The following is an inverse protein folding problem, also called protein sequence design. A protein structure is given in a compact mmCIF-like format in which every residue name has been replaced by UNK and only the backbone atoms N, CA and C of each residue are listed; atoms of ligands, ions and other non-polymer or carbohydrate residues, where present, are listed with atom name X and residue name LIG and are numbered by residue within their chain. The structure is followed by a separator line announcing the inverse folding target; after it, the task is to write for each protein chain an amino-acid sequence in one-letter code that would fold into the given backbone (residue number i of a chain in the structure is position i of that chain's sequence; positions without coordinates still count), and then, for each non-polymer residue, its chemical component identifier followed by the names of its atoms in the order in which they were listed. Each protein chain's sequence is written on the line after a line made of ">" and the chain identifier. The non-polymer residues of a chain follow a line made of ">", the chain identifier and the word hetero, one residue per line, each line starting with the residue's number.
data_IF_216219068584
#
_entry.id   IF_216219068584
#
_cell.length_a   1.000
_cell.length_b   1.000
_cell.length_c   1.000
_cell.angle_alpha   90.00
_cell.angle_beta   90.00
_cell.angle_gamma   90.00
#
_symmetry.space_group_name_H-M   'P 1'
#
loop_
_entity.id
_entity.type
_entity.pdbx_description
1 polymer ?
#
# COMPACT_ATOMS: atom_id res chain seq x y z
N UNK A 1 -3.33 -5.59 0.45
CA UNK A 1 -3.38 -5.71 1.81
C UNK A 1 -2.97 -4.76 2.78
N UNK A 2 -3.34 -4.08 3.42
CA UNK A 2 -2.95 -3.02 4.25
C UNK A 2 -2.57 -3.93 5.42
N UNK A 3 -0.88 -3.63 5.91
CA UNK A 3 -0.35 -4.09 6.36
C UNK A 3 -0.55 -3.30 8.22
N UNK A 4 -0.03 -2.43 8.10
CA UNK A 4 -0.34 -0.86 8.94
C UNK A 4 -1.49 -0.50 9.74
N UNK A 5 -1.41 0.78 10.62
CA UNK A 5 -2.30 1.28 10.99
C UNK A 5 -1.66 2.93 10.79
N UNK A 6 -0.96 3.06 9.36
CA UNK A 6 -0.60 4.37 9.43
C UNK A 6 -1.58 4.80 8.99
N UNK A 7 -2.33 4.76 7.73
CA UNK A 7 -3.85 5.31 7.02
C UNK A 7 -5.12 5.17 7.98
N UNK A 8 -4.82 4.88 9.55
CA UNK A 8 -6.13 5.37 10.34
C UNK A 8 -6.36 6.85 10.47
N UNK A 9 -7.44 6.71 10.54
CA UNK A 9 -8.90 6.05 9.66
C UNK A 9 -9.39 5.85 8.97
N UNK A 10 -8.57 6.01 7.68
CA UNK A 10 -9.30 6.00 6.26
C UNK A 10 -9.00 4.54 5.57
N UNK A 11 -8.10 3.90 6.54
CA UNK A 11 -7.81 2.64 6.02
C UNK A 11 -7.47 2.25 7.28
N UNK A 12 -7.97 0.42 7.42
CA UNK A 12 -7.48 -0.37 8.59
C UNK A 12 -6.90 -1.13 8.16
N UNK A 13 -5.67 -2.16 9.21
CA UNK A 13 -5.16 -3.17 9.02
C UNK A 13 -6.07 -4.36 8.49
N UNK A 14 -5.58 -4.93 7.34
CA UNK A 14 -6.40 -5.73 6.79
C UNK A 14 -7.30 -5.69 5.89
N UNK A 15 -7.41 -4.07 5.47
CA UNK A 15 -8.25 -3.91 4.39
C UNK A 15 -7.30 -4.12 3.02
N UNK A 16 -8.21 -4.81 1.79
CA UNK A 16 -7.86 -4.84 0.62
C UNK A 16 -8.22 -3.97 -0.20
N UNK A 17 -6.94 -3.27 -0.70
CA UNK A 17 -6.97 -2.02 -1.81
C UNK A 17 -7.22 -2.33 -3.17
N UNK A 18 -8.44 -1.83 -3.99
CA UNK A 18 -8.21 -1.67 -5.36
C UNK A 18 -7.61 -0.61 -5.91
N UNK A 19 -7.02 -1.16 -7.06
CA UNK A 19 -6.08 -0.20 -7.52
C UNK A 19 -5.88 0.15 -8.94
N UNK A 20 -6.08 1.40 -9.47
CA UNK A 20 -6.33 1.92 -11.01
C UNK A 20 -5.08 2.40 -11.17
N UNK A 21 -4.07 1.87 -12.20
CA UNK A 21 -2.92 2.96 -12.70
C UNK A 21 -3.39 3.13 -14.13
N UNK A 22 -4.89 3.30 -14.40
CA UNK A 22 -4.76 3.77 -15.96
C UNK A 22 -4.73 5.42 -15.84
N UNK A 23 -5.08 6.30 -14.86
CA UNK A 23 -4.71 6.99 -14.60
C UNK A 23 -3.41 7.71 -14.52
N UNK A 24 -3.08 8.70 -15.37
CA UNK A 24 -1.58 9.54 -15.24
C UNK A 24 -1.38 10.47 -14.13
N UNK A 25 -2.57 10.90 -13.77
CA UNK A 25 -3.07 12.15 -12.84
C UNK A 25 -3.39 12.01 -11.94
N UNK A 26 -2.40 12.55 -11.01
CA UNK A 26 -2.61 12.12 -9.35
C UNK A 26 -2.80 13.63 -8.29
N UNK A 27 -3.75 13.80 -7.87
CA UNK A 27 -4.05 15.14 -7.00
C UNK A 27 -3.86 15.14 -5.74
N UNK A 28 -3.40 16.13 -5.28
CA UNK A 28 -3.42 16.19 -3.64
C UNK A 28 -4.79 15.26 -2.94
N UNK A 29 -4.57 14.48 -2.20
CA UNK A 29 -5.92 13.89 -1.37
C UNK A 29 -5.81 12.48 -1.86
N UNK A 30 -5.46 12.29 -3.08
CA UNK A 30 -5.30 10.75 -3.23
C UNK A 30 -4.40 9.56 -2.94
N UNK A 31 -4.72 8.78 -2.68
CA UNK A 31 -4.21 7.26 -2.10
C UNK A 31 -3.77 6.60 -3.07
N UNK A 32 -2.63 6.67 -2.48
CA UNK A 32 -1.91 5.93 -3.82
C UNK A 32 -0.86 4.95 -3.22
N UNK A 33 -0.28 3.94 -3.95
CA UNK A 33 0.65 2.56 -3.40
C UNK A 33 1.67 3.01 -4.22
N UNK A 34 2.77 3.15 -3.48
CA UNK A 34 4.24 3.26 -4.33
C UNK A 34 5.41 2.37 -3.63
N UNK A 35 6.03 2.69 -4.24
CA UNK A 35 7.74 1.29 -4.38
C UNK A 35 8.81 2.38 -3.70
N UNK A 36 9.30 1.96 -3.11
CA UNK A 36 10.84 2.48 -2.83
C UNK A 36 11.60 1.66 -3.84
N UNK A 37 12.78 2.38 -3.94
CA UNK A 37 13.85 1.58 -4.72
C UNK A 37 14.68 1.16 -3.10
N UNK A 38 14.52 -0.61 -3.82
CA UNK A 38 15.36 -1.54 -2.95
C UNK A 38 14.50 -1.83 -1.47
N UNK A 39 13.29 -1.53 -1.68
CA UNK A 39 12.41 -2.04 -0.35
C UNK A 39 11.30 -3.28 -1.13
N UNK A 40 11.45 -3.92 -0.91
CA UNK A 40 10.34 -5.16 -0.98
C UNK A 40 8.63 -4.93 -0.76
N UNK A 41 9.00 -4.20 0.46
CA UNK A 41 7.43 -4.12 0.61
C UNK A 41 6.83 -2.55 0.39
N UNK A 42 5.98 -2.86 -0.77
CA UNK A 42 5.21 -1.18 -1.18
C UNK A 42 4.45 -0.39 0.11
N UNK A 43 4.96 0.85 0.32
CA UNK A 43 4.12 1.47 0.95
C UNK A 43 2.66 2.15 0.40
N UNK A 44 1.64 2.20 1.36
CA UNK A 44 0.27 2.89 1.00
C UNK A 44 -0.19 4.17 1.75
N UNK A 45 -0.08 5.29 1.08
CA UNK A 45 0.25 6.82 2.14
C UNK A 45 -0.74 8.00 1.32
N UNK A 46 -1.05 9.34 1.94
CA UNK A 46 -2.24 9.92 0.92
C UNK A 46 -1.45 10.86 0.12
N UNK A 47 -1.15 11.38 -0.66
CA UNK A 47 -0.43 12.75 -1.60
C UNK A 47 -0.66 13.82 -0.70
N UNK A 48 -0.01 14.56 -0.15
CA UNK A 48 -0.02 15.94 0.48
C UNK A 48 0.73 16.81 -0.08
N UNK A 49 1.21 17.25 -0.93
CA UNK A 49 1.49 17.64 -2.04
C UNK A 49 2.01 17.40 -3.79
N UNK A 50 1.30 18.21 -4.33
CA UNK A 50 2.05 17.83 -6.22
C UNK A 50 2.95 18.89 -6.14
N UNK A 51 4.00 18.69 -7.09
CA UNK A 51 4.35 20.00 -7.53
C UNK A 51 4.65 19.66 -9.19
N UNK A 52 4.38 20.26 -9.91
CA UNK A 52 4.40 20.26 -11.34
C UNK A 52 5.41 21.08 -11.65
N UNK A 53 6.73 20.88 -12.28
CA UNK A 53 7.60 21.47 -12.90
C UNK A 53 7.10 22.06 -14.41
N UNK A 54 7.93 22.89 -14.78
CA UNK A 54 7.94 23.96 -16.45
C UNK A 54 8.24 22.35 -17.46
N UNK A 55 8.95 21.36 -16.97
CA UNK A 55 9.43 20.14 -17.99
C UNK A 55 8.61 19.43 -18.42
N UNK A 56 6.90 19.29 -17.26
CA UNK A 56 6.15 18.33 -17.21
C UNK A 56 6.42 17.32 -15.99
N UNK A 57 7.93 17.28 -15.32
CA UNK A 57 7.95 16.00 -14.19
C UNK A 57 6.88 16.31 -13.10
N UNK A 58 5.75 15.39 -12.80
CA UNK A 58 5.29 15.69 -11.34
C UNK A 58 6.18 15.03 -10.17
N UNK A 59 6.40 16.30 -9.32
CA UNK A 59 7.04 15.63 -7.72
C UNK A 59 6.44 15.48 -6.79
N UNK A 60 5.68 14.28 -5.83
CA UNK A 60 5.10 14.21 -4.90
C UNK A 60 5.64 14.21 -4.14
N UNK A 61 4.62 14.60 -2.83
CA UNK A 61 5.06 14.41 -1.04
C UNK A 61 4.05 13.56 -0.69
N UNK A 62 3.96 12.31 -0.01
CA UNK A 62 3.15 11.92 0.83
C UNK A 62 3.29 11.31 1.95
N UNK A 63 2.43 11.19 2.91
CA UNK A 63 2.21 10.95 4.23
C UNK A 63 0.97 9.95 4.52
N UNK A 64 1.29 9.30 5.33
CA UNK A 64 0.43 8.34 5.86
C UNK A 64 -0.83 9.18 6.88
N UNK A 65 -2.27 8.91 6.91
CA UNK A 65 -3.07 9.66 7.24
C UNK A 65 -3.02 9.96 9.01
N UNK A 66 -2.46 8.93 9.98
CA UNK A 66 -2.04 8.74 11.07
C UNK A 66 -1.21 8.50 11.79
N UNK A 67 -0.21 9.22 10.58
CA UNK A 67 1.29 9.63 11.03
C UNK A 67 1.49 10.98 11.26
N UNK A 68 2.49 11.46 12.12
CA UNK A 68 2.70 12.97 12.36
C UNK A 68 3.81 13.53 11.46
N UNK A 69 4.56 12.81 10.77
CA UNK A 69 5.83 13.52 9.60
C UNK A 69 5.08 13.02 7.98
N UNK A 70 5.86 13.80 7.47
CA UNK A 70 5.56 13.19 6.21
C UNK A 70 6.67 12.03 6.06
N UNK A 71 6.33 11.54 4.69
CA UNK A 71 7.57 10.23 4.11
C UNK A 71 8.39 10.75 3.62
N UNK A 72 9.12 11.43 3.72
CA UNK A 72 10.74 11.96 2.95
C UNK A 72 11.91 11.30 4.05
N UNK A 73 11.62 10.85 5.44
CA UNK A 73 12.43 9.74 5.80
C UNK A 73 12.22 8.38 5.88
N UNK A 74 11.56 8.11 4.93
CA UNK A 74 10.75 6.81 4.22
C UNK A 74 11.23 6.36 2.91
N UNK A 75 11.73 7.87 2.34
CA UNK A 75 12.16 7.50 0.69
C UNK A 75 13.38 7.30 0.70
N UNK A 76 14.12 6.92 -0.84
CA UNK A 76 15.46 6.31 -0.64
C UNK A 76 16.66 7.21 -0.29
N UNK A 77 17.76 7.32 -0.16
CA UNK A 77 19.31 7.90 0.51
C UNK A 77 18.88 9.27 -0.48
N UNK A 78 18.82 10.44 -0.74
CA UNK A 78 18.88 11.63 -1.04
C UNK A 78 17.52 11.76 -2.26
N UNK A 79 16.64 11.03 -2.00
CA UNK A 79 15.44 11.38 -2.89
C UNK A 79 14.51 12.31 -1.70
N UNK A 80 13.78 13.36 -2.06
CA UNK A 80 13.29 14.14 -1.45
C UNK A 80 11.62 14.35 -1.82
N UNK A 81 11.49 13.62 -3.17
CA UNK A 81 9.74 13.29 -3.89
C UNK A 81 10.11 12.48 -4.28
N UNK A 82 8.58 11.73 -4.41
CA UNK A 82 8.47 10.65 -5.23
C UNK A 82 8.29 11.07 -6.84
N UNK A 83 8.39 10.06 -7.96
CA UNK A 83 7.59 10.19 -9.04
C UNK A 83 7.11 9.79 -9.53
N UNK A 84 6.34 10.23 -10.83
CA UNK A 84 4.94 9.16 -11.33
C UNK A 84 5.32 7.59 -11.58
N UNK A 85 6.88 7.49 -11.88
CA UNK A 85 7.21 6.01 -12.05
C UNK A 85 7.34 4.93 -10.41
N UNK A 86 7.54 5.90 -9.31
CA UNK A 86 7.24 5.16 -8.02
C UNK A 86 6.30 4.42 -7.65
N UNK A 87 4.92 5.29 -8.31
CA UNK A 87 3.39 4.68 -7.96
C UNK A 87 3.19 3.43 -8.90
N UNK A 88 2.62 2.47 -8.08
CA UNK A 88 2.03 1.75 -8.61
C UNK A 88 0.81 1.83 -8.80
N UNK A 89 -0.14 2.51 -8.57
CA UNK A 89 -1.48 3.03 -8.55
C UNK A 89 -1.99 3.75 -7.19
N UNK A 90 -3.38 4.27 -8.01
CA UNK A 90 -3.97 5.16 -7.11
C UNK A 90 -5.35 3.93 -6.24
N UNK A 91 -5.37 3.81 -4.85
CA UNK A 91 -6.24 3.20 -4.62
C UNK A 91 -7.93 3.85 -4.60
N UNK A 92 -8.56 3.07 -5.47
CA UNK A 92 -10.17 3.24 -6.07
C UNK A 92 -11.23 2.67 -5.51
N UNK A 93 -10.82 1.48 -4.21
CA UNK A 93 -11.78 0.96 -3.64
C UNK A 93 -11.29 0.12 -2.14
N UNK A 94 -11.74 -0.31 -1.49
CA UNK A 94 -11.12 -1.35 -0.68
C UNK A 94 -12.44 -2.20 -0.20
N UNK A 95 -12.23 -3.37 0.39
CA UNK A 95 -12.53 -4.60 1.04
C UNK A 95 -12.20 -4.30 2.86
N UNK A 96 -12.91 -4.12 3.65
CA UNK A 96 -12.62 -3.89 4.97
C UNK A 96 -12.37 -5.29 5.44
N UNK A 97 -11.27 -5.27 6.52
CA UNK A 97 -10.93 -6.49 7.14
C UNK A 97 -10.83 -7.74 6.39
N UNK A 98 -11.32 -8.36 5.04
CA UNK A 98 -10.77 -9.44 4.79
C UNK A 98 -9.25 -9.82 4.41
N UNK A 99 -8.44 -8.66 3.99
CA UNK A 99 -7.34 -8.96 4.47
C UNK A 99 -6.46 -9.96 5.39
N UNK A 100 -7.51 -9.40 6.79
CA UNK A 100 -6.84 -10.22 7.92
C UNK A 100 -6.87 -11.60 8.31
N UNK A 101 -7.19 -12.44 6.85
CA UNK A 101 -7.82 -13.88 6.95
C UNK A 101 -5.47 -14.20 6.35
N UNK A 102 -5.46 -13.05 5.29
CA UNK A 102 -3.91 -13.58 4.41
C UNK A 102 -2.81 -12.93 6.00
N UNK A 103 -2.86 -12.05 6.71
CA UNK A 103 -2.02 -11.67 7.89
C UNK A 103 -2.15 -12.95 8.63
N UNK A 104 -3.66 -13.35 8.86
CA UNK A 104 -3.40 -14.66 10.26
C UNK A 104 -2.36 -15.88 9.53
N UNK A 105 -3.38 -16.38 8.25
CA UNK A 105 -2.22 -17.03 7.42
C UNK A 105 -0.85 -17.20 7.57
N UNK A 106 0.13 -15.73 7.46
CA UNK A 106 0.94 -15.48 7.62
C UNK A 106 1.52 -15.66 8.68
N UNK A 107 1.24 -14.75 9.86
CA UNK A 107 1.28 -14.55 11.10
C UNK A 107 1.49 -16.22 12.14
N UNK A 108 0.52 -17.26 11.75
CA UNK A 108 0.29 -18.52 12.16
C UNK A 108 0.07 -19.32 11.38
N UNK A 109 1.97 -19.76 10.61
CA UNK A 109 2.48 -20.80 10.21
C UNK A 109 1.56 -21.96 10.18
N UNK A 110 0.76 -22.75 11.51
CA UNK A 110 0.20 -23.72 11.88
C UNK A 110 -0.97 -23.78 11.30
N UNK A 111 -1.36 -22.76 11.15
CA UNK A 111 -3.11 -22.29 10.08
C UNK A 111 -2.65 -22.82 8.74
N UNK A 112 -1.66 -22.23 7.76
CA UNK A 112 -1.62 -22.89 6.79
C UNK A 112 -1.31 -24.27 6.64
N UNK A 113 -0.84 -25.30 7.33
CA UNK A 113 -0.62 -26.68 7.72
C UNK A 113 -1.89 -26.94 7.83
N UNK A 114 -2.38 -26.62 8.83
CA UNK A 114 -3.86 -27.44 9.01
C UNK A 114 -4.67 -27.35 7.93
N UNK A 115 -4.99 -26.16 7.16
CA UNK A 115 -5.69 -25.82 5.78
C UNK A 115 -5.27 -26.84 4.57
N UNK A 116 -3.79 -26.99 4.60
CA UNK A 116 -3.38 -28.04 3.45
C UNK A 116 -3.70 -29.40 4.12
N UNK A 117 -3.29 -29.63 4.95
CA UNK A 117 -3.86 -31.04 5.71
C UNK A 117 -5.27 -31.15 5.51
N UNK A 118 -6.32 -30.16 5.46
CA UNK A 118 -7.58 -30.81 5.79
C UNK A 118 -8.29 -30.43 4.25
N UNK A 119 -7.34 -29.73 3.52
CA UNK A 119 -7.65 -30.16 2.03
C UNK A 119 -7.37 -31.35 1.00
N UNK A 120 -5.83 -31.62 1.75
CA UNK A 120 -5.54 -33.02 1.17
C UNK A 120 -6.04 -34.34 1.62
N UNK A 121 -6.91 -34.07 2.97
CA UNK A 121 -8.05 -35.20 3.46
C UNK A 121 -9.19 -35.03 2.84
N UNK A 122 -9.86 -33.72 2.31
CA UNK A 122 -11.15 -33.76 1.46
C UNK A 122 -10.69 -34.35 0.04
N UNK A 123 -9.47 -34.38 -0.71
CA UNK A 123 -9.33 -34.51 -1.90
C UNK A 123 -9.44 -36.31 -1.72
N UNK A 124 -8.65 -36.93 -0.75
CA UNK A 124 -8.84 -38.27 -0.30
C UNK A 124 -10.20 -38.89 -0.09
N UNK A 125 -11.09 -38.26 0.45
CA UNK A 125 -12.87 -39.10 0.89
C UNK A 125 -13.40 -38.35 -0.30
#
# INVERSE_FOLDING_TARGET
>A
VVLSGSMEPAFQRGDILFLDNSKHEVFVGDVVVFKIKDRDIPIVHRILKVHEKPTGEVELLTKGDNNRVDDRGLYAPGQLWLQREDILGKATGTLRYVGMVTIALNDYPVLKYVLVGMMGLFVLT
#
